data_IF_267728395310
#
_entry.id   IF_267728395310
#
_cell.length_a   1.000
_cell.length_b   1.000
_cell.length_c   1.000
_cell.angle_alpha   90.00
_cell.angle_beta   90.00
_cell.angle_gamma   90.00
#
_symmetry.space_group_name_H-M   'P 1'
#
loop_
_entity.id
_entity.type
_entity.pdbx_description
1 polymer ?
#
# COMPACT_ATOMS: atom_id res chain seq x y z
N UNK A 1 -67.95 -19.28 -13.58
CA UNK A 1 -68.30 -18.17 -12.55
C UNK A 1 -67.03 -17.71 -11.23
N UNK A 2 -66.41 -17.10 -11.19
CA UNK A 2 -66.13 -15.76 -12.71
C UNK A 2 -64.53 -15.36 -12.07
N UNK A 3 -63.43 -15.47 -12.74
CA UNK A 3 -62.55 -14.40 -13.54
C UNK A 3 -62.89 -13.21 -12.38
N UNK A 4 -61.40 -12.52 -11.94
CA UNK A 4 -61.05 -11.77 -12.87
C UNK A 4 -59.09 -11.92 -12.43
N UNK A 5 -58.06 -11.70 -13.41
CA UNK A 5 -56.63 -11.29 -13.48
C UNK A 5 -57.07 -9.76 -14.03
N UNK A 6 -55.95 -9.43 -12.90
CA UNK A 6 -55.45 -7.96 -13.42
C UNK A 6 -53.88 -7.93 -13.01
N UNK A 7 -52.64 -8.05 -13.52
CA UNK A 7 -52.10 -7.17 -14.62
C UNK A 7 -51.57 -6.13 -14.34
N UNK A 8 -50.01 -5.96 -13.32
CA UNK A 8 -49.44 -5.33 -13.66
C UNK A 8 -47.67 -5.91 -13.37
N UNK A 9 -47.19 -5.92 -14.38
CA UNK A 9 -45.56 -6.19 -14.60
C UNK A 9 -44.77 -4.61 -14.96
N UNK A 10 -43.64 -4.11 -14.97
CA UNK A 10 -42.43 -5.30 -15.15
C UNK A 10 -40.80 -4.79 -13.90
N UNK A 11 -40.28 -5.91 -14.58
CA UNK A 11 -38.74 -6.13 -14.44
C UNK A 11 -38.20 -4.44 -13.94
N UNK A 12 -36.81 -4.69 -13.03
CA UNK A 12 -35.90 -4.14 -13.04
C UNK A 12 -34.85 -4.71 -11.92
N UNK A 13 -33.80 -5.39 -12.95
CA UNK A 13 -32.51 -5.33 -13.36
C UNK A 13 -31.50 -4.66 -12.19
N UNK A 14 -30.75 -5.64 -11.79
CA UNK A 14 -29.01 -5.97 -11.99
C UNK A 14 -28.73 -4.37 -12.18
N UNK A 15 -27.76 -3.73 -10.65
CA UNK A 15 -26.98 -2.73 -10.75
C UNK A 15 -25.52 -3.40 -10.92
N UNK A 16 -25.00 -3.69 -12.17
CA UNK A 16 -23.67 -3.83 -11.98
C UNK A 16 -23.24 -2.50 -12.19
N UNK A 17 -21.94 -2.38 -11.02
CA UNK A 17 -21.57 -1.02 -10.72
C UNK A 17 -20.93 -0.61 -12.24
N UNK A 18 -20.69 -0.09 -13.54
CA UNK A 18 -19.85 0.41 -14.30
C UNK A 18 -18.64 1.06 -13.84
N UNK A 19 -17.56 1.49 -14.43
CA UNK A 19 -16.60 2.11 -13.61
C UNK A 19 -16.52 3.34 -15.28
N UNK A 20 -16.94 4.66 -13.62
CA UNK A 20 -16.17 5.99 -14.78
C UNK A 20 -14.98 6.60 -14.97
N UNK A 21 -14.79 6.28 -15.66
CA UNK A 21 -13.34 6.90 -17.12
C UNK A 21 -13.21 8.03 -16.83
N UNK A 22 -12.13 8.90 -16.54
CA UNK A 22 -11.22 9.93 -17.19
C UNK A 22 -12.06 11.62 -17.39
N UNK A 23 -11.03 12.23 -17.17
CA UNK A 23 -10.90 13.36 -17.27
C UNK A 23 -10.23 14.56 -17.24
N UNK A 24 -9.05 14.49 -16.89
CA UNK A 24 -7.89 15.62 -16.86
C UNK A 24 -8.36 16.37 -18.03
N UNK A 25 -8.89 17.71 -17.81
CA UNK A 25 -9.07 19.06 -18.45
C UNK A 25 -7.68 20.15 -18.15
N UNK A 26 -7.03 20.49 -18.93
CA UNK A 26 -6.07 21.36 -18.91
C UNK A 26 -7.01 22.61 -19.28
N UNK A 27 -6.96 24.12 -18.12
CA UNK A 27 -7.59 25.05 -18.93
C UNK A 27 -6.94 26.29 -18.01
N UNK A 28 -6.20 26.68 -18.99
CA UNK A 28 -5.64 28.15 -18.81
C UNK A 28 -5.44 29.19 -17.11
N UNK A 29 -4.24 29.36 -16.85
CA UNK A 29 -3.69 30.39 -15.99
C UNK A 29 -4.43 31.94 -16.42
N UNK A 30 -5.12 32.40 -16.84
CA UNK A 30 -5.66 33.72 -16.07
C UNK A 30 -5.17 34.82 -15.54
N UNK A 31 -4.21 35.44 -15.25
CA UNK A 31 -3.81 36.50 -14.35
C UNK A 31 -4.99 37.79 -14.85
N UNK A 32 -5.73 38.23 -14.13
CA UNK A 32 -7.03 39.79 -14.62
C UNK A 32 -5.72 40.94 -13.68
N UNK A 33 -5.93 41.49 -15.39
CA UNK A 33 -4.84 43.00 -15.05
C UNK A 33 -5.92 44.22 -14.13
N UNK A 34 -4.55 44.98 -13.58
CA UNK A 34 -5.42 46.02 -12.90
C UNK A 34 -5.09 46.97 -13.36
N UNK A 35 -6.87 47.76 -12.98
CA UNK A 35 -7.19 49.34 -13.36
C UNK A 35 -7.31 50.06 -11.97
N UNK A 36 -6.52 50.87 -11.63
CA UNK A 36 -6.81 52.03 -10.87
C UNK A 36 -8.11 53.03 -11.28
N UNK A 37 -8.65 53.52 -10.05
CA UNK A 37 -9.02 54.68 -9.66
C UNK A 37 -10.10 55.67 -10.56
N UNK A 38 -11.46 55.11 -10.30
CA UNK A 38 -12.48 56.66 -10.13
C UNK A 38 -12.98 56.42 -8.76
N UNK A 39 -12.92 57.90 -7.85
CA UNK A 39 -13.80 58.39 -6.81
C UNK A 39 -15.46 58.13 -6.93
N UNK A 40 -15.67 58.22 -5.60
CA UNK A 40 -16.70 59.39 -4.49
C UNK A 40 -17.20 58.51 -3.37
N UNK A 41 -16.82 58.47 -2.27
CA UNK A 41 -17.66 59.35 -1.18
C UNK A 41 -18.68 57.96 -0.61
N UNK A 42 -18.65 58.09 0.95
CA UNK A 42 -19.32 58.17 1.94
C UNK A 42 -20.50 57.40 2.32
N UNK A 43 -20.67 56.34 2.80
CA UNK A 43 -21.26 56.35 4.13
C UNK A 43 -20.78 55.67 5.01
N UNK A 44 -19.72 56.65 5.74
CA UNK A 44 -19.25 56.12 6.87
C UNK A 44 -19.93 56.14 8.31
N UNK A 45 -20.80 54.91 9.02
CA UNK A 45 -22.13 54.95 9.83
C UNK A 45 -21.65 53.60 11.03
N UNK A 46 -21.85 52.50 10.09
CA UNK A 46 -22.02 51.18 11.08
C UNK A 46 -20.96 50.27 10.81
N UNK A 47 -20.36 49.95 10.09
CA UNK A 47 -19.42 48.42 9.50
C UNK A 47 -18.33 48.76 10.29
N UNK A 48 -17.62 49.17 11.14
CA UNK A 48 -16.10 49.00 11.59
C UNK A 48 -16.19 48.38 13.29
N UNK A 49 -17.08 47.39 13.31
CA UNK A 49 -17.31 46.02 13.89
C UNK A 49 -17.42 44.71 14.12
N UNK A 50 -18.32 44.84 12.69
CA UNK A 50 -17.89 43.64 12.16
C UNK A 50 -17.10 42.79 11.23
N UNK A 51 -16.31 43.79 10.68
CA UNK A 51 -14.72 44.00 9.92
C UNK A 51 -13.67 42.91 11.40
N UNK A 52 -13.43 44.26 12.31
CA UNK A 52 -12.59 43.93 12.91
C UNK A 52 -12.54 42.31 13.91
N UNK A 53 -14.16 42.15 14.28
CA UNK A 53 -14.30 40.86 14.54
C UNK A 53 -14.34 39.80 13.74
N UNK A 54 -14.46 39.77 12.62
CA UNK A 54 -13.92 39.00 11.52
C UNK A 54 -12.44 38.45 11.38
N UNK A 55 -11.60 39.52 11.33
CA UNK A 55 -10.66 40.26 11.18
C UNK A 55 -9.34 38.95 12.19
N UNK A 56 -10.35 39.86 13.74
CA UNK A 56 -9.92 38.79 15.29
C UNK A 56 -9.92 37.49 14.98
N UNK A 57 -10.93 36.95 14.96
CA UNK A 57 -11.43 35.34 14.60
C UNK A 57 -10.85 35.00 13.51
N UNK A 58 -10.54 35.55 12.55
CA UNK A 58 -9.54 34.71 11.37
C UNK A 58 -8.02 35.11 11.74
N UNK A 59 -7.81 35.66 12.84
CA UNK A 59 -6.48 36.17 13.41
C UNK A 59 -5.91 35.09 14.29
N UNK A 60 -7.27 34.97 15.25
CA UNK A 60 -6.87 34.02 16.10
C UNK A 60 -7.16 32.44 16.10
N UNK A 61 -8.18 31.95 14.87
CA UNK A 61 -8.37 31.05 14.13
C UNK A 61 -6.65 30.82 13.46
N UNK A 62 -6.60 31.44 12.55
CA UNK A 62 -5.22 31.62 12.04
C UNK A 62 -3.73 31.04 13.13
N UNK A 63 -4.05 32.19 13.99
CA UNK A 63 -2.88 31.73 15.52
C UNK A 63 -3.15 30.33 16.18
N UNK A 64 -4.48 29.95 16.06
CA UNK A 64 -4.98 28.71 16.68
C UNK A 64 -4.13 27.20 15.14
N UNK A 65 -4.62 27.44 13.89
CA UNK A 65 -4.64 26.67 13.27
C UNK A 65 -2.72 26.66 12.95
N UNK A 66 -2.03 28.01 13.23
CA UNK A 66 -0.76 27.88 13.55
C UNK A 66 -0.13 26.81 14.54
N UNK A 67 -1.12 26.74 15.44
CA UNK A 67 -0.30 26.30 16.80
C UNK A 67 -0.46 24.90 16.55
N UNK A 68 -1.64 24.36 16.22
CA UNK A 68 -1.93 23.13 15.26
C UNK A 68 -1.17 22.09 15.14
N UNK A 69 -0.54 23.15 13.69
CA UNK A 69 0.32 22.71 12.59
C UNK A 69 1.86 22.82 13.21
N UNK A 70 2.11 23.56 13.84
CA UNK A 70 3.68 23.68 14.39
C UNK A 70 3.67 22.94 15.95
N UNK A 71 2.91 22.21 16.17
CA UNK A 71 2.29 20.51 17.03
C UNK A 71 2.67 19.71 16.45
N UNK A 72 2.20 20.07 14.81
CA UNK A 72 2.21 18.72 14.33
C UNK A 72 3.98 18.33 13.83
N UNK A 73 4.55 19.57 13.23
CA UNK A 73 5.41 19.96 12.95
C UNK A 73 6.59 19.51 13.53
N UNK A 74 6.77 20.07 15.00
CA UNK A 74 7.34 19.56 15.87
C UNK A 74 7.73 17.90 16.60
N UNK A 75 6.26 17.12 16.46
CA UNK A 75 6.14 15.94 16.75
C UNK A 75 7.02 14.67 15.77
N UNK A 76 5.87 15.45 14.29
CA UNK A 76 7.00 14.78 13.23
C UNK A 76 8.50 14.73 13.40
N UNK A 77 9.23 15.65 13.36
CA UNK A 77 10.37 16.20 13.55
C UNK A 77 11.49 15.66 14.74
N UNK A 78 10.59 14.94 15.32
CA UNK A 78 11.43 14.16 16.59
C UNK A 78 11.77 12.93 15.99
N UNK A 79 11.15 12.42 14.88
CA UNK A 79 11.17 11.06 14.56
C UNK A 79 12.32 11.19 13.17
N UNK A 80 13.67 10.84 13.77
CA UNK A 80 14.44 10.28 12.83
C UNK A 80 14.09 9.70 11.34
N UNK A 81 14.57 10.35 9.99
CA UNK A 81 14.63 9.52 8.62
C UNK A 81 15.34 8.29 8.75
N UNK A 82 14.52 7.51 7.85
CA UNK A 82 15.01 6.03 7.97
C UNK A 82 15.89 5.84 6.52
N UNK A 83 17.05 5.40 7.11
CA UNK A 83 17.82 5.09 5.83
C UNK A 83 17.83 3.84 5.00
N UNK A 84 18.41 3.80 3.99
CA UNK A 84 17.90 2.97 3.27
C UNK A 84 18.29 1.28 3.55
N UNK A 85 18.89 1.00 4.59
CA UNK A 85 18.66 -0.17 5.33
C UNK A 85 17.55 -0.65 6.15
N UNK A 86 17.65 0.36 7.07
CA UNK A 86 16.34 0.43 7.84
C UNK A 86 14.66 0.14 6.97
N UNK A 87 14.85 1.02 6.14
CA UNK A 87 13.72 0.79 5.45
C UNK A 87 13.40 -1.09 4.97
N UNK A 88 14.50 -1.27 4.35
CA UNK A 88 14.43 -2.88 4.04
C UNK A 88 14.63 -3.76 5.10
N UNK A 89 15.00 -3.15 6.41
CA UNK A 89 14.98 -4.32 7.81
C UNK A 89 13.43 -3.72 8.23
N UNK A 90 12.70 -2.76 7.83
CA UNK A 90 11.30 -3.02 8.54
C UNK A 90 10.61 -3.37 7.70
N UNK A 91 10.74 -3.16 6.11
CA UNK A 91 9.83 -3.42 5.00
C UNK A 91 9.57 -5.02 5.09
N UNK A 92 10.88 -5.51 4.71
CA UNK A 92 10.84 -7.18 5.59
C UNK A 92 10.47 -8.09 6.94
N UNK A 93 10.08 -6.75 7.99
CA UNK A 93 9.64 -7.33 8.88
C UNK A 93 8.00 -7.03 8.91
N UNK A 94 7.75 -6.40 8.50
CA UNK A 94 5.80 -5.91 7.77
C UNK A 94 5.71 -6.87 6.79
N UNK A 95 6.41 -7.38 5.67
CA UNK A 95 6.17 -8.59 5.24
C UNK A 95 6.07 -10.09 5.60
N UNK A 96 7.21 -10.22 6.79
CA UNK A 96 6.91 -11.53 7.58
C UNK A 96 5.65 -11.64 8.25
N UNK A 97 5.79 -10.21 9.20
CA UNK A 97 4.07 -10.49 9.59
C UNK A 97 2.73 -10.52 8.85
N UNK A 98 2.78 -9.87 7.80
CA UNK A 98 1.40 -10.26 6.69
C UNK A 98 1.92 -11.51 6.12
N UNK A 99 2.99 -12.50 5.94
CA UNK A 99 2.90 -14.11 5.42
C UNK A 99 2.33 -14.74 6.41
N UNK A 100 2.65 -14.20 7.96
CA UNK A 100 1.99 -15.24 9.04
C UNK A 100 0.77 -15.13 9.06
N UNK A 101 0.18 -13.65 8.99
CA UNK A 101 -1.26 -13.63 9.09
C UNK A 101 -1.83 -14.22 8.15
N UNK A 102 -1.32 -14.64 6.92
CA UNK A 102 -1.65 -15.02 5.79
C UNK A 102 -2.06 -16.48 5.79
N UNK A 103 -1.10 -16.85 6.69
CA UNK A 103 -1.04 -19.00 7.21
C UNK A 103 -1.91 -18.98 8.18
N UNK A 104 -2.14 -17.92 9.39
CA UNK A 104 -2.99 -18.26 10.14
C UNK A 104 -4.36 -18.10 9.75
N UNK A 105 -4.82 -17.21 8.83
CA UNK A 105 -6.58 -16.95 8.00
C UNK A 105 -6.50 -18.25 7.32
N UNK A 106 -5.23 -18.87 6.36
CA UNK A 106 -5.34 -20.01 5.34
C UNK A 106 -5.66 -21.39 6.30
N UNK A 107 -5.35 -21.00 7.00
CA UNK A 107 -5.33 -22.81 8.18
C UNK A 107 -6.78 -22.61 9.45
N UNK A 108 -7.14 -21.91 9.74
CA UNK A 108 -8.69 -21.51 10.27
C UNK A 108 -9.68 -21.45 9.20
N UNK A 109 -9.21 -21.15 7.84
CA UNK A 109 -10.33 -21.66 6.80
C UNK A 109 -10.66 -22.98 6.88
N UNK A 110 -9.67 -23.80 6.71
CA UNK A 110 -9.26 -25.14 6.26
C UNK A 110 -9.93 -25.73 7.45
N UNK A 111 -9.36 -25.71 8.85
CA UNK A 111 -9.22 -26.37 9.38
C UNK A 111 -10.72 -26.17 10.47
N UNK A 112 -11.15 -24.89 10.76
CA UNK A 112 -11.76 -24.41 11.79
C UNK A 112 -11.30 -24.36 13.14
N UNK A 113 -10.26 -24.37 13.21
CA UNK A 113 -9.52 -24.05 14.66
C UNK A 113 -8.48 -23.20 14.21
N UNK A 114 -7.69 -22.43 15.53
CA UNK A 114 -6.34 -21.51 16.03
C UNK A 114 -5.49 -21.90 15.49
N UNK A 115 -4.68 -21.61 14.63
CA UNK A 115 -3.21 -21.95 13.93
C UNK A 115 -2.39 -22.02 15.46
N UNK A 116 -1.70 -23.07 16.18
CA UNK A 116 -1.24 -23.40 17.21
C UNK A 116 0.42 -23.06 16.63
N UNK A 117 1.26 -22.79 18.09
CA UNK A 117 2.79 -22.01 17.54
C UNK A 117 3.69 -23.37 16.88
N UNK A 118 2.89 -25.02 17.45
CA UNK A 118 3.81 -25.60 16.84
C UNK A 118 3.06 -25.98 15.20
N UNK A 119 1.84 -25.75 15.35
CA UNK A 119 1.39 -26.56 13.81
C UNK A 119 2.17 -25.28 12.98
N UNK A 120 2.19 -24.11 13.13
CA UNK A 120 2.85 -22.83 12.37
C UNK A 120 4.37 -23.46 12.38
N UNK A 121 5.14 -23.57 13.10
CA UNK A 121 6.39 -24.14 12.64
C UNK A 121 6.74 -25.43 12.15
N UNK A 122 5.23 -26.50 11.74
CA UNK A 122 5.46 -27.57 11.41
C UNK A 122 5.30 -27.35 9.63
N UNK A 123 3.93 -26.57 9.53
CA UNK A 123 3.80 -25.62 8.86
C UNK A 123 4.53 -25.21 7.48
N UNK A 124 5.58 -24.01 8.38
CA UNK A 124 6.73 -23.79 7.86
C UNK A 124 8.08 -24.69 7.33
N UNK A 125 8.26 -25.56 8.27
CA UNK A 125 9.52 -26.44 7.81
C UNK A 125 8.89 -27.24 6.36
N UNK A 126 7.88 -27.66 6.79
CA UNK A 126 7.01 -28.38 4.96
C UNK A 126 6.80 -27.75 3.94
N UNK A 127 7.35 -26.21 4.19
CA UNK A 127 7.13 -25.47 2.90
C UNK A 127 8.84 -24.96 2.51
N UNK A 128 9.59 -25.05 3.60
CA UNK A 128 10.77 -25.09 3.12
C UNK A 128 11.47 -26.23 2.82
N UNK A 129 11.28 -27.68 3.11
CA UNK A 129 11.58 -28.73 2.60
C UNK A 129 10.89 -28.77 1.38
N UNK A 130 9.74 -28.99 0.69
CA UNK A 130 8.67 -28.84 -0.35
C UNK A 130 9.30 -27.72 -1.43
N UNK A 131 9.88 -26.42 -0.78
CA UNK A 131 10.94 -25.63 -1.64
C UNK A 131 11.94 -25.78 -2.43
N UNK A 132 12.84 -27.38 -1.63
CA UNK A 132 14.19 -27.93 -1.34
C UNK A 132 14.44 -27.81 -3.53
N UNK A 133 13.71 -28.16 -4.32
CA UNK A 133 14.11 -28.21 -5.53
C UNK A 133 14.15 -27.01 -6.73
N UNK A 134 13.75 -25.75 -5.86
CA UNK A 134 13.99 -24.84 -6.25
C UNK A 134 15.36 -23.70 -5.33
N UNK A 135 15.59 -24.32 -4.24
CA UNK A 135 16.79 -24.09 -3.12
C UNK A 135 18.07 -24.57 -4.52
N UNK A 136 17.97 -25.91 -4.27
CA UNK A 136 19.06 -26.50 -5.57
C UNK A 136 19.24 -26.09 -7.05
N UNK A 137 18.34 -25.09 -7.13
CA UNK A 137 18.87 -25.00 -8.29
C UNK A 137 19.22 -23.58 -7.99
N UNK A 138 18.95 -22.66 -6.59
CA UNK A 138 19.72 -21.68 -6.74
C UNK A 138 21.08 -21.49 -6.12
N UNK A 139 21.03 -22.48 -5.38
CA UNK A 139 22.76 -23.62 -5.33
C UNK A 139 23.61 -23.42 -6.37
N UNK A 140 22.99 -24.57 -7.39
CA UNK A 140 23.53 -24.46 -8.28
C UNK A 140 23.98 -23.21 -9.04
N UNK A 141 22.89 -22.74 -9.30
CA UNK A 141 23.43 -21.46 -10.11
C UNK A 141 24.23 -20.04 -9.65
N UNK A 142 24.43 -20.12 -7.94
CA UNK A 142 25.64 -19.49 -7.41
C UNK A 142 27.22 -20.26 -7.28
N UNK A 143 27.06 -21.61 -7.63
CA UNK A 143 28.33 -22.09 -7.59
C UNK A 143 28.37 -23.20 -6.49
N UNK A 144 27.61 -23.63 -5.37
CA UNK A 144 27.36 -23.94 -3.73
C UNK A 144 27.71 -25.31 -4.20
N UNK A 145 28.94 -25.84 -2.82
CA UNK A 145 29.09 -27.53 -3.24
C UNK A 145 27.84 -27.92 -2.96
N UNK A 146 28.07 -29.30 -3.15
CA UNK A 146 26.91 -30.26 -3.04
C UNK A 146 27.02 -30.70 -1.44
N UNK A 147 26.26 -31.85 -1.39
CA UNK A 147 26.43 -32.69 0.18
C UNK A 147 26.22 -31.76 1.21
N UNK A 148 25.75 -30.60 1.27
CA UNK A 148 25.33 -29.94 2.33
C UNK A 148 23.83 -30.30 2.78
N UNK A 149 23.17 -30.65 3.84
CA UNK A 149 21.96 -30.94 4.50
C UNK A 149 21.30 -29.01 4.48
N UNK A 150 19.67 -29.64 3.68
CA UNK A 150 18.73 -28.55 3.77
C UNK A 150 19.33 -27.46 5.02
N UNK A 151 19.39 -27.62 6.32
CA UNK A 151 19.34 -26.99 7.61
C UNK A 151 21.07 -25.92 7.00
N UNK A 152 22.12 -27.27 6.60
CA UNK A 152 23.18 -26.45 6.28
C UNK A 152 22.81 -25.35 5.19
N UNK A 153 22.97 -25.36 4.25
CA UNK A 153 22.28 -24.54 3.19
C UNK A 153 21.54 -23.37 3.47
N UNK A 154 20.55 -23.56 4.18
CA UNK A 154 20.17 -22.21 4.55
C UNK A 154 20.39 -21.60 5.39
N UNK A 155 22.12 -21.86 5.82
CA UNK A 155 22.77 -21.09 6.46
C UNK A 155 23.54 -20.26 5.84
N UNK A 156 24.43 -20.84 4.53
CA UNK A 156 25.05 -20.17 4.07
C UNK A 156 24.47 -19.11 3.50
N UNK A 157 26.05 -17.74 3.39
CA UNK A 157 25.52 -16.46 3.64
C UNK A 157 24.93 -15.71 2.03
N UNK A 158 26.15 -16.73 1.26
CA UNK A 158 26.27 -16.73 -0.25
C UNK A 158 23.91 -16.80 -0.98
N UNK A 159 24.20 -17.69 -0.44
CA UNK A 159 22.80 -18.11 -0.81
C UNK A 159 21.60 -17.33 -0.18
N UNK A 160 21.72 -16.78 1.24
CA UNK A 160 20.91 -15.76 1.86
C UNK A 160 20.89 -14.72 1.13
N UNK A 161 21.91 -13.87 0.32
CA UNK A 161 22.09 -12.64 0.19
C UNK A 161 21.22 -12.76 -0.94
N UNK A 162 21.06 -13.84 -1.96
CA UNK A 162 21.07 -14.10 -3.20
C UNK A 162 19.13 -14.15 -3.24
N UNK A 163 18.39 -14.85 -1.75
CA UNK A 163 17.18 -14.99 -1.91
C UNK A 163 16.65 -13.93 -1.19
N UNK A 164 17.14 -13.48 -0.25
CA UNK A 164 16.40 -12.35 1.04
C UNK A 164 16.52 -10.82 0.54
N UNK A 165 17.05 -10.81 -0.22
CA UNK A 165 17.25 -9.11 -0.86
C UNK A 165 16.68 -8.87 -2.43
N UNK A 166 17.43 -8.04 -2.92
CA UNK A 166 16.71 -7.74 -4.71
C UNK A 166 17.67 -9.12 -5.48
N UNK A 167 16.29 -10.17 -5.81
CA UNK A 167 16.48 -11.25 -6.55
C UNK A 167 16.79 -11.17 -7.88
N UNK A 168 18.53 -11.16 -8.41
CA UNK A 168 18.85 -10.85 -9.47
C UNK A 168 17.97 -11.57 -10.55
N UNK A 169 17.67 -10.82 -11.86
CA UNK A 169 17.26 -11.51 -13.03
C UNK A 169 16.91 -12.68 -13.74
N UNK A 170 18.93 -12.74 -13.49
CA UNK A 170 19.44 -13.93 -13.77
C UNK A 170 19.05 -15.41 -12.71
N UNK A 171 18.90 -15.01 -11.94
CA UNK A 171 18.32 -15.77 -10.98
C UNK A 171 16.96 -17.10 -11.16
N UNK A 172 16.04 -15.41 -11.37
CA UNK A 172 14.51 -15.58 -11.72
C UNK A 172 14.60 -16.61 -12.65
N UNK A 173 15.51 -16.22 -14.04
CA UNK A 173 15.55 -16.81 -15.05
C UNK A 173 16.01 -18.68 -15.06
N UNK A 174 17.26 -18.57 -14.13
CA UNK A 174 17.26 -19.66 -14.31
C UNK A 174 16.47 -21.00 -13.48
N UNK A 175 16.11 -20.48 -12.26
CA UNK A 175 14.72 -21.08 -12.02
C UNK A 175 13.03 -21.35 -12.57
N UNK A 176 12.86 -21.09 -13.69
CA UNK A 176 11.98 -20.85 -14.29
C UNK A 176 12.27 -21.95 -15.76
N UNK A 177 13.09 -21.74 -16.53
CA UNK A 177 13.54 -22.51 -16.91
C UNK A 177 13.48 -24.13 -16.42
N UNK A 178 14.16 -24.30 -15.19
CA UNK A 178 14.52 -25.69 -14.85
C UNK A 178 13.14 -26.23 -14.07
N UNK A 179 12.42 -25.21 -13.63
CA UNK A 179 10.69 -25.49 -12.51
C UNK A 179 9.33 -25.79 -14.08
N UNK A 180 9.88 -24.95 -15.15
CA UNK A 180 9.15 -24.81 -15.80
C UNK A 180 7.71 -23.96 -15.56
N UNK A 181 7.76 -23.12 -14.22
CA UNK A 181 7.03 -22.12 -13.98
C UNK A 181 7.59 -20.88 -14.90
N UNK A 182 6.05 -20.02 -14.82
CA UNK A 182 5.49 -18.80 -15.51
C UNK A 182 6.18 -17.49 -14.36
N UNK A 183 6.40 -16.82 -15.16
CA UNK A 183 7.05 -15.45 -13.79
C UNK A 183 6.14 -15.17 -13.51
N UNK A 184 6.00 -15.08 -11.89
CA UNK A 184 5.09 -13.76 -10.88
C UNK A 184 5.41 -12.53 -12.03
N UNK A 185 3.88 -12.20 -12.23
CA UNK A 185 3.62 -10.74 -12.98
C UNK A 185 4.28 -9.48 -12.50
N UNK A 186 5.30 -8.89 -12.92
CA UNK A 186 5.75 -7.51 -12.65
C UNK A 186 4.67 -6.53 -12.83
N UNK A 187 4.26 -6.48 -11.83
CA UNK A 187 2.95 -5.40 -11.78
C UNK A 187 3.94 -3.71 -12.14
N UNK A 188 4.17 -3.69 -13.65
CA UNK A 188 4.62 -2.41 -14.28
C UNK A 188 3.42 -1.48 -13.08
N UNK A 189 4.49 -0.53 -12.09
CA UNK A 189 4.09 1.03 -12.09
C UNK A 189 4.28 1.71 -13.22
N UNK A 190 3.46 2.32 -13.87
CA UNK A 190 3.85 3.13 -14.76
C UNK A 190 3.47 5.15 -14.67
#
# INVERSE_FOLDING_TARGET
>A
MDMTRDTNSPDVQDDSVNPVSDGYGEEDSEEPDVPTDTDAADDAGLALVADDAKTLISLEDHEVIDDSVRMYLREIGQVPLLVAAEERALSSSIERGRLLSKLEDAHLRKHRVELSAVDLTVDLIGRVVRAYPVLDIVRRHLGIEDGLSLGELLRVRELRVAIDNDIKPGLVTAVQEETNRAAPHRMRLS
#
